data_IF_524817503318
#
_entry.id   IF_524817503318
#
_cell.length_a   1.000
_cell.length_b   1.000
_cell.length_c   1.000
_cell.angle_alpha   90.00
_cell.angle_beta   90.00
_cell.angle_gamma   90.00
#
_symmetry.space_group_name_H-M   'P 1'
#
loop_
_entity.id
_entity.type
_entity.pdbx_description
1 polymer ?
#
# COMPACT_ATOMS: atom_id res chain seq x y z
N UNK A 1 3.76 5.47 -13.06
CA UNK A 1 4.63 6.27 -13.05
C UNK A 1 6.46 5.50 -12.59
N UNK A 2 6.70 4.79 -11.94
CA UNK A 2 8.00 3.89 -11.88
C UNK A 2 8.15 2.94 -13.17
N UNK A 3 6.87 2.07 -13.40
CA UNK A 3 7.23 0.90 -14.36
C UNK A 3 7.53 1.85 -15.55
N UNK A 4 6.97 2.78 -16.34
CA UNK A 4 7.72 3.56 -17.52
C UNK A 4 9.22 3.92 -17.56
N UNK A 5 9.46 4.92 -16.56
CA UNK A 5 10.33 4.99 -16.16
C UNK A 5 11.68 4.36 -16.39
N UNK A 6 11.45 3.00 -15.47
CA UNK A 6 12.14 1.95 -15.56
C UNK A 6 12.15 1.61 -16.72
N UNK A 7 11.40 1.23 -17.50
CA UNK A 7 11.31 0.60 -19.10
C UNK A 7 12.38 1.57 -19.63
N UNK A 8 11.92 2.95 -19.52
CA UNK A 8 13.09 3.74 -20.79
C UNK A 8 14.17 3.78 -19.93
N UNK A 9 14.28 4.13 -18.73
CA UNK A 9 16.17 4.33 -18.28
C UNK A 9 16.43 3.00 -18.89
N UNK A 10 15.82 1.73 -18.56
CA UNK A 10 17.19 0.60 -18.95
C UNK A 10 17.23 0.39 -20.30
N UNK A 11 16.22 1.02 -21.41
CA UNK A 11 16.55 1.13 -22.74
C UNK A 11 17.94 2.07 -23.01
N UNK A 12 17.39 3.05 -22.70
CA UNK A 12 18.74 3.98 -22.31
C UNK A 12 20.53 3.33 -21.65
N UNK A 13 20.11 2.77 -20.63
CA UNK A 13 21.27 2.00 -19.56
C UNK A 13 22.21 1.05 -21.07
N UNK A 14 21.36 0.33 -22.02
CA UNK A 14 21.56 -0.52 -22.55
C UNK A 14 22.98 0.00 -23.51
N UNK A 15 22.81 1.28 -24.43
CA UNK A 15 23.81 1.82 -25.16
C UNK A 15 24.73 2.36 -24.22
N UNK A 16 24.35 3.11 -23.47
CA UNK A 16 25.46 3.63 -22.24
C UNK A 16 26.49 2.38 -21.71
N UNK A 17 26.12 1.42 -21.26
CA UNK A 17 27.04 -0.01 -20.87
C UNK A 17 27.74 -0.60 -21.84
N UNK A 18 27.31 -0.59 -22.96
CA UNK A 18 27.71 -0.67 -24.20
C UNK A 18 29.28 0.21 -24.81
N UNK A 19 28.75 1.52 -24.61
CA UNK A 19 30.07 2.42 -24.53
C UNK A 19 30.77 2.75 -23.61
N UNK A 20 31.02 1.91 -22.54
CA UNK A 20 31.88 2.20 -21.85
C UNK A 20 33.10 1.50 -21.74
N UNK A 21 33.92 1.79 -21.54
CA UNK A 21 35.41 1.15 -21.95
C UNK A 21 35.79 0.22 -21.02
N UNK A 22 35.18 0.54 -19.31
CA UNK A 22 35.23 -0.45 -18.90
C UNK A 22 34.78 -1.78 -18.96
N UNK A 23 33.60 -1.99 -19.57
CA UNK A 23 32.90 -3.10 -19.82
C UNK A 23 33.05 -3.53 -20.85
N UNK A 24 34.15 -2.64 -22.06
CA UNK A 24 34.42 -3.27 -23.51
C UNK A 24 35.79 -4.05 -22.74
N UNK A 25 36.51 -3.20 -22.22
CA UNK A 25 37.86 -4.08 -21.96
C UNK A 25 37.27 -5.63 -20.97
N UNK A 26 36.60 -5.56 -20.03
CA UNK A 26 36.43 -6.44 -19.42
C UNK A 26 35.81 -7.57 -20.01
N UNK A 27 34.81 -7.60 -20.95
CA UNK A 27 33.79 -8.39 -22.25
C UNK A 27 34.81 -8.90 -23.64
N UNK A 28 36.12 -7.65 -23.17
CA UNK A 28 37.05 -8.48 -25.03
C UNK A 28 36.72 -7.74 -26.08
N UNK A 29 35.74 -6.81 -25.98
CA UNK A 29 35.18 -6.15 -27.38
C UNK A 29 35.59 -4.59 -27.82
N UNK A 30 35.86 -4.37 -28.83
CA UNK A 30 36.44 -3.25 -29.57
C UNK A 30 35.11 -2.23 -29.39
N UNK A 31 35.56 -0.65 -28.64
CA UNK A 31 34.92 0.18 -28.50
C UNK A 31 33.62 0.52 -30.25
N UNK A 32 32.25 0.56 -30.63
CA UNK A 32 32.09 0.79 -31.73
C UNK A 32 32.89 2.29 -32.09
N UNK A 33 33.67 2.48 -33.10
CA UNK A 33 34.41 3.65 -33.20
C UNK A 33 33.81 4.26 -34.29
N UNK A 34 32.58 5.35 -34.24
CA UNK A 34 32.03 6.26 -35.17
C UNK A 34 32.00 7.77 -34.70
N UNK A 35 32.30 8.81 -35.30
CA UNK A 35 32.10 10.12 -35.06
C UNK A 35 31.07 10.69 -33.77
N UNK A 36 31.36 10.84 -32.77
CA UNK A 36 30.84 11.55 -31.38
C UNK A 36 30.35 10.04 -30.62
N UNK A 37 31.01 8.66 -30.91
CA UNK A 37 30.86 7.58 -29.89
C UNK A 37 31.25 8.08 -28.43
N UNK A 38 31.93 8.80 -28.33
CA UNK A 38 32.33 9.35 -27.07
C UNK A 38 31.32 10.10 -26.03
N UNK A 39 30.30 10.93 -27.14
CA UNK A 39 29.09 11.43 -26.81
C UNK A 39 27.89 10.54 -26.35
N UNK A 40 27.91 9.41 -26.49
CA UNK A 40 26.80 8.21 -26.46
C UNK A 40 27.05 8.09 -24.74
N UNK A 41 27.97 8.33 -23.88
CA UNK A 41 27.52 7.87 -22.52
C UNK A 41 26.93 9.11 -21.86
N UNK A 42 27.78 10.36 -22.03
CA UNK A 42 27.32 11.79 -21.29
C UNK A 42 25.91 12.14 -21.64
N UNK A 43 25.57 12.37 -22.86
CA UNK A 43 23.96 12.60 -23.02
C UNK A 43 23.13 11.38 -22.91
N UNK A 44 23.42 10.27 -22.61
CA UNK A 44 22.22 9.53 -22.35
C UNK A 44 21.74 9.07 -21.57
N UNK A 45 22.95 9.62 -20.34
CA UNK A 45 23.05 9.50 -18.89
C UNK A 45 22.68 10.88 -18.22
N UNK A 46 22.47 11.82 -19.16
CA UNK A 46 21.93 13.35 -18.53
C UNK A 46 20.69 12.76 -18.63
N UNK A 47 19.70 12.08 -20.05
CA UNK A 47 18.78 11.86 -20.14
C UNK A 47 18.13 10.82 -19.15
N UNK A 48 18.88 9.98 -18.37
CA UNK A 48 18.54 8.93 -17.11
C UNK A 48 18.47 9.44 -15.87
N UNK A 49 19.43 10.81 -15.63
CA UNK A 49 19.76 11.41 -14.47
C UNK A 49 18.76 12.40 -14.35
N UNK A 50 18.15 13.22 -15.70
CA UNK A 50 17.25 14.06 -15.51
C UNK A 50 15.41 13.50 -15.24
N UNK A 51 15.73 12.21 -15.69
CA UNK A 51 14.22 11.74 -16.17
C UNK A 51 13.97 10.40 -15.07
N UNK A 52 15.09 9.82 -14.97
CA UNK A 52 14.79 8.44 -14.23
C UNK A 52 15.42 8.88 -12.96
N UNK A 53 16.07 9.61 -12.31
CA UNK A 53 16.94 10.30 -11.48
C UNK A 53 15.78 11.29 -10.54
N UNK A 54 15.16 12.08 -11.17
CA UNK A 54 13.88 12.78 -10.45
C UNK A 54 13.36 12.39 -8.82
N UNK A 55 12.90 10.98 -9.11
CA UNK A 55 11.86 10.67 -8.05
C UNK A 55 12.98 10.62 -6.84
N UNK A 56 14.28 10.80 -7.17
CA UNK A 56 15.38 9.87 -6.03
C UNK A 56 15.83 11.76 -6.03
N UNK A 57 16.39 12.31 -6.49
CA UNK A 57 16.25 13.80 -6.68
C UNK A 57 15.25 14.82 -5.36
N UNK A 58 14.39 14.54 -5.62
CA UNK A 58 13.03 14.99 -5.47
C UNK A 58 12.96 14.66 -3.83
N UNK A 59 13.06 13.10 -3.50
CA UNK A 59 12.92 12.44 -2.53
C UNK A 59 14.29 12.77 -1.08
N UNK A 60 15.89 12.61 -2.13
CA UNK A 60 16.53 13.03 -1.27
C UNK A 60 16.18 14.56 -0.83
N UNK A 61 15.79 15.66 -1.49
CA UNK A 61 15.48 17.12 -0.93
C UNK A 61 14.91 17.28 -0.25
N UNK A 62 14.09 16.15 0.13
CA UNK A 62 12.41 15.98 1.09
C UNK A 62 12.96 16.00 2.23
N UNK A 63 13.82 14.50 2.53
CA UNK A 63 14.68 13.80 3.62
C UNK A 63 16.06 15.18 4.14
N UNK A 64 16.41 15.31 3.55
CA UNK A 64 16.97 16.71 3.97
C UNK A 64 16.78 17.78 4.37
N UNK A 65 15.37 18.21 3.88
CA UNK A 65 14.40 19.04 4.50
C UNK A 65 13.69 18.69 5.62
N UNK A 66 13.64 16.95 5.98
CA UNK A 66 12.97 17.03 7.26
C UNK A 66 14.11 16.82 8.26
N UNK A 67 15.09 16.83 7.76
CA UNK A 67 16.82 15.98 8.39
C UNK A 67 16.39 14.57 9.10
N UNK A 68 15.48 13.82 8.03
CA UNK A 68 15.91 12.45 7.61
C UNK A 68 16.40 12.05 7.21
N UNK A 69 18.40 11.98 7.45
CA UNK A 69 18.67 10.75 5.82
C UNK A 69 18.64 9.62 6.12
N UNK A 70 18.12 9.20 4.86
CA UNK A 70 17.38 7.54 4.48
C UNK A 70 18.16 7.30 3.22
N UNK A 71 17.56 6.28 2.52
CA UNK A 71 17.60 5.31 1.85
C UNK A 71 17.97 6.81 0.04
N UNK A 72 17.25 7.37 -0.02
CA UNK A 72 16.85 8.28 -0.78
C UNK A 72 17.72 9.40 -1.14
N UNK A 73 17.97 10.09 0.23
CA UNK A 73 19.31 10.93 0.08
C UNK A 73 20.19 10.40 -0.20
N UNK A 74 20.48 9.07 -0.01
CA UNK A 74 22.27 8.39 0.00
C UNK A 74 21.79 7.83 -1.49
N UNK A 75 21.35 7.41 -2.28
CA UNK A 75 20.75 7.66 -3.55
C UNK A 75 20.94 9.02 -4.57
N UNK A 76 20.30 10.40 -3.96
CA UNK A 76 20.60 11.21 -4.47
C UNK A 76 21.66 11.96 -4.25
N UNK A 77 22.67 11.69 -3.52
CA UNK A 77 23.93 12.21 -3.63
C UNK A 77 24.82 11.09 -4.30
N UNK A 78 24.93 9.85 -4.32
CA UNK A 78 25.77 9.62 -5.21
C UNK A 78 25.33 9.50 -6.53
N UNK A 79 24.32 9.16 -7.11
CA UNK A 79 24.01 10.08 -8.17
C UNK A 79 24.26 11.27 -8.86
N UNK A 80 24.42 12.03 -8.16
CA UNK A 80 24.47 13.04 -8.45
C UNK A 80 26.14 13.85 -8.49
N UNK A 81 27.17 13.11 -7.43
CA UNK A 81 28.24 13.37 -7.32
C UNK A 81 28.89 12.36 -8.20
N UNK A 82 28.46 11.03 -8.92
CA UNK A 82 28.71 10.00 -10.24
C UNK A 82 28.60 10.96 -11.28
N UNK A 83 27.46 11.83 -11.48
CA UNK A 83 27.08 12.66 -12.88
C UNK A 83 28.18 14.08 -12.22
N UNK A 84 28.26 14.82 -11.38
CA UNK A 84 28.62 15.57 -11.65
C UNK A 84 30.61 14.95 -12.05
N UNK A 85 30.90 14.17 -11.21
CA UNK A 85 32.49 13.66 -12.04
C UNK A 85 32.44 13.25 -13.13
N UNK A 86 31.95 12.29 -13.57
CA UNK A 86 31.83 12.12 -14.84
C UNK A 86 31.67 13.46 -15.81
N UNK A 87 31.20 14.06 -15.63
CA UNK A 87 31.13 15.36 -16.23
C UNK A 87 32.18 16.06 -16.62
N UNK A 88 33.18 16.19 -14.89
CA UNK A 88 34.41 17.20 -15.13
C UNK A 88 34.86 16.32 -16.00
N UNK A 89 35.25 15.09 -15.79
CA UNK A 89 36.22 13.70 -17.10
C UNK A 89 35.87 14.08 -18.50
N UNK A 90 34.80 14.23 -18.72
CA UNK A 90 34.36 14.12 -20.06
C UNK A 90 34.49 15.97 -20.92
N UNK A 91 34.38 16.80 -19.78
CA UNK A 91 34.97 18.05 -20.69
C UNK A 91 36.54 18.35 -20.14
N UNK A 92 37.34 17.44 -19.88
CA UNK A 92 38.79 17.36 -19.44
C UNK A 92 39.45 18.90 -18.40
N UNK A 93 38.36 18.69 -17.38
CA UNK A 93 38.42 19.53 -16.54
C UNK A 93 39.36 19.00 -14.93
N UNK A 94 40.58 19.37 -15.04
CA UNK A 94 40.51 18.83 -13.93
C UNK A 94 41.98 17.76 -13.85
N UNK A 95 42.33 17.20 -15.59
CA UNK A 95 42.67 15.78 -15.49
C UNK A 95 42.49 14.73 -14.71
N UNK A 96 41.11 14.30 -14.01
CA UNK A 96 40.95 13.31 -13.50
C UNK A 96 40.48 12.55 -14.07
N UNK A 97 40.56 10.94 -14.04
CA UNK A 97 40.08 10.04 -14.75
C UNK A 97 38.74 9.35 -13.94
N UNK A 98 37.62 9.92 -13.79
CA UNK A 98 36.92 9.67 -13.13
C UNK A 98 35.50 9.51 -14.32
N UNK A 99 35.21 8.48 -14.58
CA UNK A 99 33.89 7.60 -15.28
C UNK A 99 33.46 6.82 -14.42
N UNK A 100 32.02 7.02 -14.25
CA UNK A 100 31.12 7.12 -13.78
C UNK A 100 29.45 6.77 -14.46
N UNK A 101 30.17 6.88 -15.71
CA UNK A 101 28.55 7.12 -16.33
C UNK A 101 27.53 5.42 -16.52
N UNK A 102 28.34 4.35 -16.60
CA UNK A 102 27.50 3.28 -16.73
C UNK A 102 27.21 2.93 -15.50
N UNK A 103 28.14 3.05 -14.53
CA UNK A 103 26.89 3.03 -12.71
C UNK A 103 26.45 3.81 -12.30
N UNK A 104 26.08 5.08 -12.93
CA UNK A 104 25.11 5.79 -12.56
C UNK A 104 23.88 5.20 -13.56
N UNK A 105 23.76 4.78 -15.22
CA UNK A 105 22.92 4.37 -15.93
C UNK A 105 22.14 3.19 -15.07
N UNK A 106 23.13 2.04 -14.60
CA UNK A 106 22.85 1.26 -13.52
C UNK A 106 22.12 0.95 -12.72
N UNK A 107 22.83 2.08 -11.58
CA UNK A 107 22.29 2.51 -10.78
C UNK A 107 20.57 3.04 -10.51
N UNK A 108 20.40 4.24 -11.28
CA UNK A 108 19.44 4.86 -11.31
C UNK A 108 18.10 3.52 -12.05
N UNK A 109 18.49 2.65 -12.59
CA UNK A 109 17.77 1.57 -13.97
C UNK A 109 17.36 0.97 -12.50
N UNK A 110 18.39 0.37 -11.74
CA UNK A 110 18.19 -0.92 -10.72
C UNK A 110 17.18 -0.48 -9.99
N UNK A 111 17.48 1.23 -9.45
CA UNK A 111 16.49 1.58 -7.90
C UNK A 111 15.44 1.97 -8.16
N UNK A 112 14.79 2.23 -10.33
CA UNK A 112 13.74 2.32 -10.68
C UNK A 112 12.51 0.98 -10.61
N UNK A 113 13.74 0.08 -10.93
CA UNK A 113 13.00 -1.36 -11.01
C UNK A 113 12.72 -2.15 -9.55
N UNK A 114 13.24 -1.34 -8.76
CA UNK A 114 13.03 -2.13 -6.97
C UNK A 114 11.85 -0.95 -6.29
N UNK A 115 11.76 -0.04 -7.00
CA UNK A 115 10.29 0.79 -6.52
C UNK A 115 9.18 0.60 -7.41
N UNK A 116 9.56 0.21 -8.46
CA UNK A 116 8.45 -0.76 -9.41
C UNK A 116 7.91 -1.52 -8.43
N UNK A 117 8.42 -2.38 -8.67
CA UNK A 117 8.32 -3.97 -7.49
C UNK A 117 8.03 -3.58 -6.26
N UNK A 118 8.20 -2.48 -5.75
CA UNK A 118 7.47 -2.36 -4.28
C UNK A 118 6.22 -1.74 -4.37
N UNK A 119 6.13 -1.34 -5.63
CA UNK A 119 4.48 -0.59 -6.27
C UNK A 119 3.47 -1.89 -6.67
N UNK A 120 4.11 -2.26 -7.11
CA UNK A 120 3.41 -3.72 -7.82
C UNK A 120 3.06 -4.60 -6.60
N UNK A 121 3.98 -4.45 -5.52
CA UNK A 121 3.44 -5.56 -4.61
C UNK A 121 2.37 -5.04 -3.96
N UNK A 122 2.65 -3.58 -3.43
CA UNK A 122 0.89 -2.68 -2.55
C UNK A 122 -0.26 -2.53 -3.43
N UNK A 123 0.21 -2.40 -4.85
CA UNK A 123 -1.58 -1.68 -5.77
C UNK A 123 -2.42 -3.34 -5.38
N UNK A 124 -2.59 -4.01 -4.77
CA UNK A 124 -3.35 -5.27 -4.56
C UNK A 124 -4.55 -4.73 -3.26
N UNK A 125 -4.02 -4.15 -2.46
CA UNK A 125 -4.75 -3.86 -1.30
C UNK A 125 -5.72 -2.41 -1.25
N UNK A 126 -6.07 -1.77 -1.97
CA UNK A 126 -6.84 -1.15 -2.50
C UNK A 126 -8.33 -1.47 -2.14
N UNK A 127 -8.95 -2.75 -2.69
CA UNK A 127 -9.76 -3.85 -2.81
C UNK A 127 -10.81 -3.47 -1.62
N UNK A 128 -10.71 -3.10 -0.54
CA UNK A 128 -11.38 -3.67 1.30
C UNK A 128 -11.36 -1.91 1.15
N UNK A 129 -11.11 -0.88 0.92
CA UNK A 129 -12.03 0.20 1.16
C UNK A 129 -13.10 0.77 -0.13
N UNK A 130 -12.42 -0.03 -1.50
CA UNK A 130 -13.46 0.19 -2.67
C UNK A 130 -15.10 -0.99 -2.27
N UNK A 131 -14.67 -1.68 -1.62
CA UNK A 131 -15.78 -2.36 -0.93
C UNK A 131 -16.58 -1.79 0.13
N UNK A 132 -16.34 -1.31 0.72
CA UNK A 132 -16.54 -0.48 1.71
C UNK A 132 -17.50 0.99 1.45
N UNK A 133 -16.99 1.86 0.50
CA UNK A 133 -17.57 2.64 -0.26
C UNK A 133 -18.81 1.93 -0.85
N UNK A 134 -19.12 1.23 -1.81
CA UNK A 134 -20.18 0.17 -2.44
C UNK A 134 -21.39 -0.16 -1.44
N UNK A 135 -20.77 0.04 -0.02
CA UNK A 135 -22.00 -0.07 0.74
C UNK A 135 -23.08 0.74 0.96
N UNK A 136 -23.29 2.41 0.73
CA UNK A 136 -23.53 3.30 0.72
C UNK A 136 -24.37 3.46 -0.74
N UNK A 137 -25.86 4.08 -0.91
CA UNK A 137 -26.24 4.06 -2.03
C UNK A 137 -25.95 5.53 -2.60
N UNK A 138 -26.16 5.83 -3.50
CA UNK A 138 -26.43 6.68 -4.46
C UNK A 138 -26.89 7.69 -4.46
N UNK A 139 -28.13 6.87 -3.80
CA UNK A 139 -29.63 8.04 -3.83
C UNK A 139 -30.35 8.01 -2.07
N UNK A 140 -31.22 9.24 -1.87
CA UNK A 140 -31.58 9.04 -0.82
C UNK A 140 -33.36 9.36 -0.70
N UNK A 141 -34.17 8.92 -0.59
CA UNK A 141 -35.38 9.59 -0.50
C UNK A 141 -35.57 10.56 0.72
N UNK A 142 -35.50 11.34 1.25
CA UNK A 142 -35.25 12.90 1.43
C UNK A 142 -36.97 13.22 1.48
N UNK A 143 -37.47 13.54 2.85
CA UNK A 143 -38.81 13.97 3.50
C UNK A 143 -38.83 15.86 3.19
N UNK A 144 -39.64 16.21 2.52
CA UNK A 144 -39.93 17.51 2.37
C UNK A 144 -41.26 17.56 2.44
N UNK A 145 -42.26 19.00 3.36
CA UNK A 145 -43.27 18.92 3.42
C UNK A 145 -44.31 17.70 3.36
N UNK A 146 -43.56 16.51 4.00
CA UNK A 146 -44.79 15.38 4.67
C UNK A 146 -44.48 14.40 2.82
N UNK A 147 -43.93 14.94 1.03
CA UNK A 147 -43.78 14.36 0.42
C UNK A 147 -42.33 13.11 0.21
N UNK A 148 -41.97 11.83 -0.08
CA UNK A 148 -40.72 11.69 -0.48
C UNK A 148 -40.20 12.51 -1.70
N UNK A 149 -38.95 12.83 -1.90
CA UNK A 149 -38.27 13.35 -3.14
C UNK A 149 -36.46 12.38 -3.01
N UNK A 150 -36.44 12.10 -3.88
CA UNK A 150 -35.32 11.22 -4.22
C UNK A 150 -33.62 12.70 -4.68
N UNK A 151 -33.04 12.33 -4.25
CA UNK A 151 -31.57 13.11 -3.81
C UNK A 151 -30.73 12.50 -3.99
N UNK A 152 -29.83 13.03 -4.69
CA UNK A 152 -28.24 12.67 -4.37
C UNK A 152 -27.48 12.15 -3.28
N UNK A 153 -27.21 11.47 -2.38
CA UNK A 153 -26.73 10.98 -1.20
C UNK A 153 -25.63 12.34 -0.57
N UNK A 154 -24.88 13.11 -1.56
CA UNK A 154 -24.09 14.25 -1.46
C UNK A 154 -24.85 15.72 -1.55
N UNK A 155 -26.41 15.37 -1.43
CA UNK A 155 -27.51 16.71 -0.73
C UNK A 155 -28.08 16.29 0.54
N UNK A 156 -27.88 15.56 1.10
CA UNK A 156 -28.17 15.29 2.17
C UNK A 156 -27.31 16.28 3.25
N UNK A 157 -27.82 16.98 4.23
CA UNK A 157 -27.55 17.98 5.40
C UNK A 157 -27.95 17.29 6.50
N UNK A 158 -27.12 17.69 7.70
CA UNK A 158 -27.42 17.42 8.98
C UNK A 158 -28.74 18.07 9.43
N UNK A 159 -29.88 17.02 9.93
CA UNK A 159 -31.29 17.63 10.48
C UNK A 159 -32.25 17.51 9.49
N UNK A 160 -32.07 16.91 8.05
CA UNK A 160 -32.84 16.31 7.18
C UNK A 160 -33.29 15.15 7.34
N UNK A 161 -34.42 14.67 7.26
CA UNK A 161 -35.66 13.61 7.07
C UNK A 161 -35.35 12.72 5.92
N UNK A 162 -35.21 11.48 6.34
CA UNK A 162 -35.27 10.50 4.98
C UNK A 162 -35.98 9.01 5.34
N UNK A 163 -36.62 8.84 4.66
CA UNK A 163 -37.31 7.73 4.41
C UNK A 163 -36.37 6.13 4.12
N UNK A 164 -36.03 5.52 5.38
CA UNK A 164 -35.22 4.40 4.64
C UNK A 164 -36.64 2.89 4.68
N UNK A 165 -36.83 2.54 3.55
CA UNK A 165 -37.80 1.22 3.60
C UNK A 165 -37.26 -0.19 3.82
N UNK A 166 -37.77 -0.94 3.98
CA UNK A 166 -38.05 -2.44 4.25
C UNK A 166 -36.63 -2.96 2.82
N UNK A 167 -35.81 -3.54 3.42
CA UNK A 167 -34.87 -4.23 2.41
C UNK A 167 -33.64 -3.17 1.99
N UNK A 168 -33.69 -1.62 2.30
CA UNK A 168 -33.05 -0.35 1.90
C UNK A 168 -31.92 -0.33 3.31
N UNK A 169 -30.71 0.61 2.34
CA UNK A 169 -29.65 0.98 3.13
C UNK A 169 -29.93 2.26 4.03
N UNK A 170 -29.50 2.46 5.10
CA UNK A 170 -29.42 3.50 5.73
C UNK A 170 -28.27 4.75 4.87
N UNK A 171 -28.71 5.73 4.52
CA UNK A 171 -27.80 6.69 3.44
C UNK A 171 -26.87 7.23 4.24
N UNK A 172 -27.14 7.89 5.39
CA UNK A 172 -26.29 8.64 6.29
C UNK A 172 -26.48 8.51 8.15
N UNK A 173 -25.79 8.89 8.38
CA UNK A 173 -25.97 8.14 10.22
C UNK A 173 -27.01 8.87 11.06
N UNK A 174 -27.52 8.84 11.55
CA UNK A 174 -29.12 9.29 12.38
C UNK A 174 -29.65 8.47 13.64
N UNK A 175 -30.61 8.97 13.89
CA UNK A 175 -31.67 8.62 15.01
C UNK A 175 -33.18 8.44 14.38
N UNK A 176 -33.62 7.53 14.72
CA UNK A 176 -35.11 7.11 14.05
C UNK A 176 -36.17 8.09 14.62
N UNK A 177 -36.68 8.51 14.00
CA UNK A 177 -37.77 9.64 14.23
C UNK A 177 -39.11 8.86 14.44
N UNK A 178 -39.45 8.01 13.17
CA UNK A 178 -40.87 7.59 13.86
C UNK A 178 -40.53 5.84 12.75
N UNK A 179 -41.17 4.97 13.67
CA UNK A 179 -40.73 3.73 13.25
C UNK A 179 -40.30 2.59 14.02
N UNK A 180 -39.79 1.73 14.00
CA UNK A 180 -39.13 0.43 14.28
C UNK A 180 -38.98 -0.57 13.06
N UNK A 181 -38.00 -1.07 13.30
CA UNK A 181 -37.11 -2.12 12.29
C UNK A 181 -36.11 -3.10 12.90
N UNK A 182 -35.86 -3.90 12.65
CA UNK A 182 -34.96 -4.65 12.41
C UNK A 182 -33.79 -4.40 11.72
N UNK A 183 -32.29 -3.91 12.22
CA UNK A 183 -31.23 -3.82 11.23
C UNK A 183 -30.04 -4.66 11.51
N UNK A 184 -29.42 -5.33 10.57
CA UNK A 184 -28.57 -6.00 9.60
C UNK A 184 -27.60 -5.18 10.13
N UNK A 185 -26.75 -5.05 11.01
CA UNK A 185 -25.23 -4.46 11.63
C UNK A 185 -24.11 -5.08 11.33
N UNK A 186 -24.61 -6.51 10.24
CA UNK A 186 -23.67 -7.36 10.44
C UNK A 186 -22.13 -7.01 9.38
N UNK A 187 -22.39 -6.33 8.61
CA UNK A 187 -21.00 -5.78 7.68
C UNK A 187 -20.39 -4.72 8.41
N UNK A 188 -21.16 -4.18 9.56
CA UNK A 188 -20.30 -3.09 10.43
C UNK A 188 -19.41 -3.96 11.94
N UNK A 189 -20.56 -4.77 11.86
CA UNK A 189 -20.07 -5.32 13.64
C UNK A 189 -19.46 -6.36 13.99
N UNK A 190 -19.53 -6.66 12.41
CA UNK A 190 -19.69 -8.91 12.49
C UNK A 190 -20.40 -9.95 12.90
N UNK A 191 -21.39 -8.93 13.81
CA UNK A 191 -22.84 -9.68 14.41
C UNK A 191 -23.70 -10.36 12.82
N UNK A 192 -24.08 -11.57 12.62
CA UNK A 192 -25.03 -12.17 12.19
C UNK A 192 -26.28 -11.96 12.61
N UNK A 193 -26.51 -11.35 13.45
CA UNK A 193 -27.97 -11.33 14.02
C UNK A 193 -28.59 -9.70 14.05
N UNK A 194 -29.51 -9.55 13.11
CA UNK A 194 -30.25 -8.60 12.98
C UNK A 194 -30.79 -7.79 14.55
N UNK A 195 -30.33 -6.88 14.85
CA UNK A 195 -30.26 -6.30 15.45
C UNK A 195 -31.88 -4.79 16.03
N UNK A 196 -32.86 -4.90 16.70
CA UNK A 196 -34.10 -3.85 16.72
C UNK A 196 -33.73 -2.80 17.45
N UNK A 197 -34.28 -1.80 16.64
CA UNK A 197 -34.10 -0.62 16.74
C UNK A 197 -35.32 0.52 17.06
N UNK A 198 -35.62 1.43 17.55
CA UNK A 198 -36.81 1.74 17.99
C UNK A 198 -36.60 3.37 17.70
N UNK A 199 -37.57 4.56 18.05
CA UNK A 199 -37.50 5.54 17.95
C UNK A 199 -36.44 6.19 19.03
N UNK A 200 -35.76 7.09 18.59
CA UNK A 200 -34.44 7.44 19.53
C UNK A 200 -33.81 6.80 19.19
N UNK A 201 -33.09 5.62 19.01
CA UNK A 201 -32.55 4.74 19.00
C UNK A 201 -31.12 5.45 17.60
N UNK A 202 -30.48 5.43 17.60
CA UNK A 202 -29.48 5.45 16.54
C UNK A 202 -29.15 4.41 15.55
N UNK A 203 -29.07 4.94 14.03
CA UNK A 203 -28.60 3.68 12.89
C UNK A 203 -27.54 4.32 11.98
N UNK A 204 -26.62 3.49 12.02
CA UNK A 204 -25.66 3.95 11.02
C UNK A 204 -25.53 3.78 9.58
N UNK A 205 -24.95 4.55 8.94
CA UNK A 205 -24.93 4.43 7.25
C UNK A 205 -24.35 2.93 6.88
N UNK A 206 -24.83 2.68 5.57
CA UNK A 206 -24.70 0.88 5.14
C UNK A 206 -24.94 0.09 5.91
N UNK A 207 -26.14 0.42 6.83
CA UNK A 207 -26.83 -1.12 7.76
C UNK A 207 -27.86 -1.20 6.66
N UNK A 208 -28.64 -2.05 6.57
CA UNK A 208 -29.95 -2.68 6.27
C UNK A 208 -31.21 -2.60 7.00
N UNK A 209 -31.89 -1.60 7.11
CA UNK A 209 -33.61 -2.02 7.47
C UNK A 209 -34.60 -3.77 6.93
N UNK A 210 -34.19 -4.52 7.43
CA UNK A 210 -34.65 -6.01 7.12
C UNK A 210 -36.62 -5.81 6.64
N UNK A 211 -36.67 -5.40 7.90
CA UNK A 211 -38.29 -6.03 8.18
C UNK A 211 -39.27 -4.97 7.84
N UNK A 212 -39.32 -3.67 8.41
CA UNK A 212 -40.19 -2.09 8.36
C UNK A 212 -39.16 -1.27 8.07
N UNK A 213 -40.27 -0.10 7.73
CA UNK A 213 -39.82 1.33 7.26
C UNK A 213 -39.93 2.10 8.26
N UNK A 214 -38.92 3.05 8.36
CA UNK A 214 -38.25 3.46 9.14
C UNK A 214 -38.10 5.40 8.55
N UNK A 215 -38.47 6.80 9.73
CA UNK A 215 -38.04 7.84 9.38
C UNK A 215 -37.13 8.12 9.71
N UNK A 216 -35.50 8.53 9.51
CA UNK A 216 -34.20 8.68 10.31
C UNK A 216 -34.06 10.00 9.89
N UNK A 217 -33.74 10.87 11.04
CA UNK A 217 -32.94 12.25 11.21
C UNK A 217 -31.94 11.99 11.02
N UNK A 218 -31.18 12.61 9.70
CA UNK A 218 -29.04 12.48 9.83
C UNK A 218 -28.80 13.32 10.80
N UNK A 219 -27.61 12.89 11.14
CA UNK A 219 -26.57 13.25 12.31
C UNK A 219 -25.16 13.77 11.79
N UNK A 220 -25.32 12.72 10.79
CA UNK A 220 -23.81 12.82 10.16
C UNK A 220 -23.86 12.33 8.60
N UNK A 221 -23.06 13.18 8.07
CA UNK A 221 -23.16 12.73 6.54
C UNK A 221 -21.57 12.56 5.78
N UNK A 222 -21.81 12.39 4.57
CA UNK A 222 -19.89 12.07 4.09
C UNK A 222 -19.01 11.95 4.92
N UNK A 223 -18.08 12.33 5.12
CA UNK A 223 -16.95 11.89 5.79
C UNK A 223 -17.06 12.03 7.30
N UNK A 224 -18.56 12.56 7.79
CA UNK A 224 -18.41 12.58 9.25
C UNK A 224 -19.22 11.40 9.60
N UNK A 225 -19.56 10.20 8.66
CA UNK A 225 -20.30 9.18 9.20
C UNK A 225 -19.30 7.81 10.13
N UNK A 226 -19.92 7.43 11.06
CA UNK A 226 -19.00 6.34 11.32
C UNK A 226 -18.84 5.10 10.43
N UNK A 227 -18.87 4.78 9.27
CA UNK A 227 -18.05 3.85 8.04
C UNK A 227 -17.49 5.20 7.52
N UNK A 228 -17.15 6.09 7.05
CA UNK A 228 -16.30 6.93 6.54
C UNK A 228 -15.25 7.49 7.61
N UNK A 229 -15.42 7.20 8.79
CA UNK A 229 -14.44 7.22 10.41
C UNK A 229 -13.45 5.93 9.70
N UNK A 230 -14.49 4.72 9.91
CA UNK A 230 -13.77 3.36 9.92
C UNK A 230 -12.67 3.07 8.10
N UNK A 231 -13.27 4.11 7.17
CA UNK A 231 -12.57 4.37 6.05
C UNK A 231 -11.63 4.59 6.10
N UNK A 232 -11.58 6.17 6.91
CA UNK A 232 -10.18 6.77 7.22
C UNK A 232 -8.78 6.09 8.47
N UNK A 233 -9.58 5.17 9.11
CA UNK A 233 -8.83 4.46 10.43
C UNK A 233 -8.06 3.61 9.50
N UNK A 234 -8.44 2.71 8.65
CA UNK A 234 -8.36 1.75 7.60
C UNK A 234 -7.19 2.31 7.03
N UNK A 235 -7.38 3.50 6.34
CA UNK A 235 -6.23 4.22 5.33
C UNK A 235 -5.24 4.59 5.87
N UNK A 236 -5.25 5.30 7.36
CA UNK A 236 -4.47 5.27 7.77
C UNK A 236 -3.67 4.19 8.57
N UNK A 237 -3.93 2.89 8.98
CA UNK A 237 -3.21 1.85 9.32
C UNK A 237 -2.41 1.27 7.87
N UNK A 238 -3.21 1.52 6.50
CA UNK A 238 -2.12 1.32 5.65
C UNK A 238 -1.44 2.03 5.49
N UNK A 239 -1.36 3.31 5.30
CA UNK A 239 -0.28 3.94 5.39
C UNK A 239 1.02 3.91 6.01
N UNK A 240 0.90 3.37 7.25
CA UNK A 240 1.56 2.71 8.16
C UNK A 240 2.88 2.16 7.38
N UNK A 241 3.89 2.18 7.88
CA UNK A 241 5.39 1.66 7.31
C UNK A 241 5.53 0.29 8.27
N UNK A 242 5.53 -0.55 7.52
CA UNK A 242 6.26 -1.96 8.02
C UNK A 242 7.65 -1.58 9.28
N UNK A 243 7.62 -2.15 10.35
CA UNK A 243 8.90 -2.77 10.72
C UNK A 243 10.13 -2.68 10.21
N UNK A 244 9.94 -3.70 9.08
CA UNK A 244 11.28 -4.25 8.44
C UNK A 244 11.79 -2.99 7.58
N UNK A 245 10.67 -2.26 6.99
CA UNK A 245 10.92 -0.75 5.94
C UNK A 245 11.75 0.28 7.02
N UNK A 246 11.15 0.64 8.13
CA UNK A 246 11.93 1.51 9.72
C UNK A 246 13.07 0.80 9.96
N UNK A 247 13.88 -0.47 9.84
CA UNK A 247 15.05 -1.24 10.16
C UNK A 247 15.58 -0.78 9.02
N UNK A 248 15.18 -0.92 7.80
CA UNK A 248 16.07 -0.47 6.59
C UNK A 248 16.67 1.06 6.32
N UNK A 249 15.60 1.53 6.98
CA UNK A 249 15.61 3.47 6.85
C UNK A 249 16.16 3.60 7.80
N UNK A 250 16.37 3.25 9.00
CA UNK A 250 17.48 3.70 10.03
C UNK A 250 18.93 2.90 9.54
N UNK A 251 19.04 1.68 8.95
CA UNK A 251 19.97 0.92 8.58
C UNK A 251 21.10 1.92 7.50
N UNK A 252 19.71 2.66 6.49
CA UNK A 252 20.50 3.45 5.96
C UNK A 252 20.82 5.09 5.95
N UNK A 253 20.71 5.66 7.08
CA UNK A 253 20.60 6.72 7.79
C UNK A 253 21.80 6.58 8.65
N UNK A 254 21.85 5.44 9.31
CA UNK A 254 23.65 5.20 9.63
C UNK A 254 24.71 5.08 8.78
N UNK A 255 24.19 4.57 7.51
CA UNK A 255 25.02 3.90 6.61
C UNK A 255 25.49 5.14 5.42
N UNK A 256 24.46 6.32 5.58
CA UNK A 256 25.02 7.91 4.93
C UNK A 256 25.55 8.31 5.79
N UNK A 257 25.74 8.44 7.65
CA UNK A 257 26.43 9.14 8.17
C UNK A 257 27.70 8.28 7.99
N UNK A 258 28.41 7.40 8.21
CA UNK A 258 29.37 6.24 7.62
C UNK A 258 30.10 6.48 6.73
N UNK A 259 29.40 6.90 5.37
CA UNK A 259 29.88 7.29 4.20
C UNK A 259 30.15 8.65 4.09
N UNK A 260 29.72 9.81 4.87
CA UNK A 260 30.11 11.11 4.28
C UNK A 260 31.01 11.29 5.62
N UNK A 261 31.12 10.50 6.74
CA UNK A 261 32.26 10.81 7.85
C UNK A 261 33.94 10.26 6.94
N UNK A 262 33.39 8.75 6.32
CA UNK A 262 34.42 8.53 5.52
C UNK A 262 34.98 8.78 4.41
N UNK A 263 34.43 9.56 3.83
CA UNK A 263 34.07 10.57 2.67
C UNK A 263 35.46 11.79 3.25
N UNK A 264 34.96 12.37 4.16
CA UNK A 264 35.18 13.44 4.75
C UNK A 264 37.09 13.37 4.98
N UNK A 265 37.02 12.05 5.67
CA UNK A 265 38.22 11.59 6.42
C UNK A 265 39.23 11.07 5.29
N UNK A 266 38.76 10.94 4.09
CA UNK A 266 39.61 10.33 2.76
C UNK A 266 39.97 11.61 2.25
N UNK A 267 39.21 13.09 2.17
CA UNK A 267 39.19 13.47 1.70
C UNK A 267 40.39 14.50 2.60
N UNK A 268 40.03 14.73 3.84
CA UNK A 268 41.29 15.49 4.38
C UNK A 268 42.73 14.29 4.51
N UNK A 269 42.77 13.05 4.86
CA UNK A 269 43.91 12.66 4.54
C UNK A 269 44.39 12.80 3.41
N UNK A 270 44.36 12.64 2.04
CA UNK A 270 44.61 12.19 1.12
C UNK A 270 45.33 14.01 0.72
N UNK A 271 44.89 15.03 1.10
CA UNK A 271 45.12 16.04 0.86
C UNK A 271 46.25 16.62 1.41
N UNK A 272 46.02 16.02 3.08
CA UNK A 272 47.29 16.25 4.04
C UNK A 272 48.64 15.56 3.33
N UNK A 273 48.44 14.43 2.57
CA UNK A 273 50.05 13.71 2.51
C UNK A 273 49.97 14.56 1.14
N UNK A 274 49.62 15.41 0.70
CA UNK A 274 49.92 16.16 -0.73
C UNK A 274 49.71 15.61 -2.20
N UNK A 275 48.77 14.70 -1.76
CA UNK A 275 47.90 14.55 -3.32
C UNK A 275 46.30 14.79 -3.55
N UNK A 276 46.27 16.07 -3.57
CA UNK A 276 44.85 16.40 -3.58
C UNK A 276 44.90 15.74 -4.74
N UNK A 277 44.61 15.48 -5.91
CA UNK A 277 43.85 14.66 -6.77
C UNK A 277 43.11 13.71 -6.63
N UNK A 278 44.48 12.63 -5.97
CA UNK A 278 43.93 11.70 -5.34
C UNK A 278 42.61 11.49 -3.95
N UNK A 279 43.15 12.81 -3.50
CA UNK A 279 41.44 13.50 -2.68
C UNK A 279 40.13 13.30 -2.83
N UNK A 280 40.15 14.06 -4.47
CA UNK A 280 38.77 14.46 -4.83
C UNK A 280 38.48 12.56 -5.75
N UNK A 281 39.28 11.83 -6.15
CA UNK A 281 39.17 10.74 -6.89
C UNK A 281 38.68 9.78 -5.62
N UNK A 282 39.10 9.60 -4.51
CA UNK A 282 39.01 8.82 -3.73
C UNK A 282 37.94 8.97 -2.55
N UNK A 283 37.75 9.95 -2.60
CA UNK A 283 36.67 10.51 -1.95
C UNK A 283 35.07 10.59 -2.45
N UNK A 284 35.35 10.79 -4.10
CA UNK A 284 34.06 10.33 -4.92
C UNK A 284 33.57 8.92 -4.99
N UNK A 285 34.81 7.98 -5.08
CA UNK A 285 35.00 6.63 -5.39
C UNK A 285 34.13 6.26 -3.79
N UNK A 286 34.57 6.34 -2.65
CA UNK A 286 33.51 5.96 -1.35
C UNK A 286 32.46 6.64 -1.48
N UNK A 287 32.08 8.03 -1.81
CA UNK A 287 30.30 8.17 -1.97
C UNK A 287 29.65 7.86 -3.01
N UNK A 288 30.47 6.93 -4.27
CA UNK A 288 29.95 6.09 -5.40
C UNK A 288 29.55 4.40 -4.37
N UNK A 289 30.48 4.05 -4.05
CA UNK A 289 30.34 2.56 -3.45
C UNK A 289 29.38 1.77 -2.40
N UNK A 290 29.09 3.49 -1.57
CA UNK A 290 28.49 3.49 -0.50
C UNK A 290 27.14 2.96 -0.71
N UNK A 291 26.68 3.36 -1.64
CA UNK A 291 25.14 3.18 -2.10
C UNK A 291 24.59 1.96 -2.07
N UNK A 292 23.73 2.07 -0.96
CA UNK A 292 23.49 0.19 -1.00
C UNK A 292 21.99 -0.22 -1.72
N UNK A 293 22.44 -0.42 -3.23
CA UNK A 293 21.77 -0.81 -3.93
C UNK A 293 20.84 -2.01 -4.05
N UNK A 294 21.47 -3.23 -3.35
CA UNK A 294 20.53 -4.03 -2.58
C UNK A 294 19.70 -3.92 -2.25
N UNK A 295 19.89 -3.01 -1.02
CA UNK A 295 18.77 -2.95 0.55
C UNK A 295 17.96 -2.71 0.17
N UNK A 296 17.80 -1.60 -0.76
CA UNK A 296 16.60 -0.75 -1.30
C UNK A 296 15.65 -2.14 -1.87
N UNK A 297 16.49 -3.28 -2.68
CA UNK A 297 15.31 -4.37 -3.05
C UNK A 297 14.91 -5.40 -2.55
N UNK A 298 16.10 -5.79 -1.45
CA UNK A 298 15.88 -7.05 -0.70
C UNK A 298 14.34 -6.98 0.33
N UNK A 299 14.13 -6.18 0.66
CA UNK A 299 12.37 -5.95 1.29
C UNK A 299 11.57 -6.24 0.03
N UNK A 300 11.13 -4.99 -0.94
CA UNK A 300 10.21 -5.50 -2.03
C UNK A 300 10.17 -6.89 -2.48
N UNK A 301 11.28 -7.79 -2.74
CA UNK A 301 11.67 -8.84 -3.37
C UNK A 301 11.12 -10.26 -2.57
N UNK A 302 11.64 -9.79 -1.52
CA UNK A 302 11.25 -11.08 -0.47
C UNK A 302 9.58 -10.56 0.00
N UNK A 303 9.16 -10.01 0.28
CA UNK A 303 7.80 -9.44 0.12
C UNK A 303 6.35 -10.28 -1.23
N UNK A 304 7.02 -9.87 -2.43
CA UNK A 304 6.22 -9.86 -3.43
C UNK A 304 6.20 -11.79 -3.56
N UNK A 305 7.72 -12.42 -3.15
CA UNK A 305 8.37 -13.88 -3.37
C UNK A 305 7.27 -14.76 -2.30
N UNK A 306 7.49 -13.68 -0.90
CA UNK A 306 6.47 -14.64 0.06
C UNK A 306 5.06 -14.51 0.04
N UNK A 307 4.32 -13.29 -0.98
CA UNK A 307 3.23 -13.63 -0.78
C UNK A 307 2.57 -14.13 -2.30
N UNK A 308 3.47 -14.48 -3.16
CA UNK A 308 3.19 -15.29 -4.08
C UNK A 308 2.89 -16.89 -3.70
N UNK A 309 4.07 -17.54 -2.56
CA UNK A 309 4.12 -18.57 -2.07
C UNK A 309 2.91 -18.73 -1.55
N UNK A 310 2.72 -17.96 -0.49
CA UNK A 310 1.17 -18.00 0.48
C UNK A 310 -0.01 -17.63 -0.38
N UNK A 311 0.10 -16.99 -1.21
CA UNK A 311 -1.18 -17.37 -2.09
C UNK A 311 -1.19 -18.78 -2.95
N UNK A 312 -0.07 -19.33 -3.46
CA UNK A 312 -0.08 -20.87 -4.09
C UNK A 312 -0.88 -22.41 -3.13
N UNK A 313 -0.41 -21.34 -1.41
CA UNK A 313 -0.97 -22.69 -0.94
C UNK A 313 -2.64 -22.01 0.02
N UNK A 314 -3.38 -20.90 -0.61
CA UNK A 314 -4.71 -20.56 -0.27
C UNK A 314 -4.48 -19.33 0.54
N UNK A 315 -3.35 -18.83 1.33
CA UNK A 315 -3.22 -17.59 1.74
C UNK A 315 -3.34 -16.49 0.99
N UNK A 316 -4.47 -16.12 1.72
CA UNK A 316 -4.63 -14.61 0.59
C UNK A 316 -3.89 -13.18 1.75
N UNK A 317 -2.84 -12.62 1.48
CA UNK A 317 -1.98 -11.99 2.43
C UNK A 317 -2.30 -10.48 1.54
N UNK A 318 -3.51 -9.67 2.32
CA UNK A 318 -3.54 -8.57 2.13
C UNK A 318 -3.18 -7.12 2.96
N UNK A 319 -2.07 -7.24 4.00
CA UNK A 319 -1.48 -6.39 4.74
C UNK A 319 -0.03 -6.77 4.94
N UNK A 320 1.30 -6.53 4.78
CA UNK A 320 2.42 -6.39 5.17
C UNK A 320 3.28 -6.69 6.27
N UNK A 321 2.12 -5.62 6.74
CA UNK A 321 2.34 -5.31 8.20
C UNK A 321 1.94 -6.91 9.21
N UNK A 322 0.85 -7.49 8.45
CA UNK A 322 0.29 -8.28 9.01
C UNK A 322 1.11 -9.88 8.87
N UNK A 323 1.55 -9.80 7.53
CA UNK A 323 2.67 -11.04 7.08
C UNK A 323 3.95 -10.73 8.14
N UNK A 324 4.21 -9.73 8.71
CA UNK A 324 5.41 -9.99 9.74
C UNK A 324 5.21 -9.88 10.88
N UNK A 325 4.00 -9.40 11.33
CA UNK A 325 3.68 -9.92 12.46
C UNK A 325 3.40 -10.86 12.67
N UNK A 326 3.07 -11.97 11.83
CA UNK A 326 2.81 -13.33 12.17
C UNK A 326 3.58 -14.15 12.57
N UNK A 327 4.63 -14.18 12.12
CA UNK A 327 5.53 -14.76 12.28
C UNK A 327 6.23 -14.43 14.39
N UNK A 328 5.42 -13.38 14.99
CA UNK A 328 5.45 -13.34 16.60
C UNK A 328 4.12 -13.64 16.92
N UNK A 329 3.38 -14.14 16.72
CA UNK A 329 2.16 -14.25 16.88
C UNK A 329 2.33 -15.78 17.88
N UNK A 330 2.04 -15.30 18.85
CA UNK A 330 1.87 -16.67 19.82
C UNK A 330 0.72 -17.35 20.21
N UNK A 331 -0.20 -16.37 20.23
CA UNK A 331 -1.99 -16.98 20.49
C UNK A 331 -2.37 -16.87 19.30
N UNK A 332 -3.31 -17.63 18.96
CA UNK A 332 -4.48 -17.57 17.62
C UNK A 332 -5.90 -17.44 18.11
N UNK A 333 -6.42 -16.71 18.22
CA UNK A 333 -8.35 -17.07 18.76
C UNK A 333 -8.91 -17.16 17.70
N UNK A 334 -9.85 -18.36 17.68
CA UNK A 334 -10.33 -18.65 16.34
C UNK A 334 -11.66 -18.08 16.51
N UNK A 335 -13.01 -17.40 15.79
CA UNK A 335 -14.22 -17.65 15.66
C UNK A 335 -14.85 -19.20 15.61
N UNK A 336 -15.81 -19.17 16.55
CA UNK A 336 -16.19 -20.74 16.23
C UNK A 336 -16.71 -21.01 15.16
N UNK A 337 -17.95 -19.87 14.94
CA UNK A 337 -19.17 -19.96 13.61
C UNK A 337 -18.19 -19.73 12.04
N UNK A 338 -18.07 -20.01 11.27
CA UNK A 338 -17.89 -19.90 10.00
C UNK A 338 -16.53 -20.02 9.60
N UNK A 339 -15.55 -20.64 10.89
CA UNK A 339 -14.30 -20.12 10.78
C UNK A 339 -13.60 -21.88 11.33
N UNK A 340 -14.23 -22.27 12.55
CA UNK A 340 -13.96 -23.87 13.17
C UNK A 340 -15.18 -24.52 12.16
N UNK A 341 -16.12 -23.94 12.22
CA UNK A 341 -17.68 -24.88 11.60
C UNK A 341 -18.01 -24.25 10.11
N UNK A 342 -18.50 -25.43 9.77
CA UNK A 342 -19.35 -25.14 8.11
C UNK A 342 -20.14 -24.02 8.30
N UNK A 343 -20.49 -23.67 9.41
CA UNK A 343 -21.32 -22.28 9.36
C UNK A 343 -22.92 -22.57 9.02
N UNK A 344 -23.50 -24.13 8.33
CA UNK A 344 -24.66 -24.04 8.19
C UNK A 344 -25.30 -25.06 9.60
N UNK A 345 -26.44 -24.69 9.75
CA UNK A 345 -27.02 -25.63 11.17
C UNK A 345 -27.80 -26.99 9.89
N UNK A 346 -27.28 -28.17 11.01
CA UNK A 346 -27.55 -29.49 10.23
C UNK A 346 -28.22 -30.16 11.60
N UNK A 347 -29.12 -30.74 11.47
CA UNK A 347 -30.04 -31.70 12.37
C UNK A 347 -29.35 -33.16 12.93
N UNK A 348 -28.54 -32.68 13.23
CA UNK A 348 -27.22 -34.01 13.24
C UNK A 348 -27.96 -35.27 14.31
N UNK A 349 -29.14 -35.14 15.03
CA UNK A 349 -29.62 -36.29 15.76
C UNK A 349 -30.89 -35.96 16.09
N UNK A 350 -31.82 -36.38 16.25
CA UNK A 350 -33.07 -36.33 17.46
C UNK A 350 -32.86 -37.37 18.76
N UNK A 351 -33.79 -36.92 19.94
CA UNK A 351 -33.72 -37.65 20.80
C UNK A 351 -35.14 -37.82 21.19
N UNK A 352 -36.33 -38.55 20.63
CA UNK A 352 -37.93 -38.71 21.02
C UNK A 352 -38.14 -38.88 22.37
N UNK A 353 -38.82 -38.88 23.20
CA UNK A 353 -39.43 -39.35 24.63
C UNK A 353 -40.57 -40.99 23.96
N UNK A 354 -40.48 -41.58 25.01
CA UNK A 354 -41.17 -42.92 24.90
C UNK A 354 -42.51 -42.57 24.75
N UNK A 355 -43.33 -42.96 23.53
CA UNK A 355 -44.38 -43.02 22.74
C UNK A 355 -44.12 -42.39 21.79
N UNK A 356 -43.09 -41.24 21.36
CA UNK A 356 -43.15 -40.41 20.16
C UNK A 356 -42.51 -41.09 19.04
N UNK A 357 -42.31 -41.48 18.00
CA UNK A 357 -41.08 -41.65 17.02
C UNK A 357 -40.26 -40.15 16.72
N UNK A 358 -39.36 -40.34 16.24
CA UNK A 358 -38.42 -39.47 15.38
C UNK A 358 -38.89 -38.40 14.55
N UNK A 359 -39.39 -39.33 13.83
CA UNK A 359 -40.01 -38.85 12.39
C UNK A 359 -41.59 -37.45 12.84
N UNK A 360 -42.27 -38.67 13.65
CA UNK A 360 -43.34 -37.44 14.36
C UNK A 360 -42.76 -36.25 15.59
N UNK A 361 -41.88 -36.32 15.71
CA UNK A 361 -40.80 -34.93 16.45
C UNK A 361 -40.63 -34.32 15.34
N UNK A 362 -39.99 -34.65 14.58
CA UNK A 362 -39.05 -34.01 13.62
C UNK A 362 -40.23 -33.28 12.70
N UNK A 363 -41.55 -33.82 12.65
CA UNK A 363 -42.76 -33.16 11.60
C UNK A 363 -43.66 -32.06 12.32
N UNK A 364 -43.70 -32.30 13.41
CA UNK A 364 -44.05 -31.25 14.53
C UNK A 364 -43.45 -30.20 14.63
N UNK A 365 -41.99 -29.93 14.86
CA UNK A 365 -40.93 -29.32 14.89
C UNK A 365 -40.56 -28.36 13.80
N UNK A 366 -40.99 -29.03 12.44
CA UNK A 366 -40.62 -28.48 11.13
C UNK A 366 -42.26 -27.52 11.16
N UNK A 367 -43.22 -28.26 11.88
CA UNK A 367 -44.73 -27.54 11.38
C UNK A 367 -44.62 -26.05 12.08
N UNK A 368 -44.26 -26.30 13.19
CA UNK A 368 -44.15 -24.91 14.63
C UNK A 368 -43.33 -24.26 14.00
N UNK A 369 -41.76 -24.34 13.09
CA UNK A 369 -41.06 -23.05 12.18
C UNK A 369 -41.24 -23.08 11.02
N UNK A 370 -42.28 -23.66 10.74
CA UNK A 370 -42.57 -23.35 9.19
C UNK A 370 -42.02 -21.96 8.39
N UNK A 371 -42.51 -20.72 9.64
CA UNK A 371 -42.81 -19.39 9.25
C UNK A 371 -41.55 -18.37 9.86
N UNK A 372 -41.01 -19.29 10.08
CA UNK A 372 -39.21 -18.94 10.84
C UNK A 372 -38.47 -18.80 9.54
N UNK A 373 -37.65 -17.44 9.81
CA UNK A 373 -36.48 -17.57 9.27
C UNK A 373 -35.13 -17.80 10.30
N UNK A 374 -35.14 -17.59 11.75
CA UNK A 374 -34.08 -17.72 12.05
C UNK A 374 -33.32 -19.54 11.21
N UNK A 375 -32.14 -18.86 11.85
CA UNK A 375 -31.08 -20.28 11.49
C UNK A 375 -31.24 -21.54 11.99
N UNK A 376 -31.90 -22.01 12.74
CA UNK A 376 -32.00 -23.26 13.25
C UNK A 376 -33.83 -23.72 13.14
N UNK A 377 -34.23 -22.82 12.70
CA UNK A 377 -35.93 -23.04 11.62
C UNK A 377 -35.50 -23.49 10.15
N UNK A 378 -34.99 -23.02 9.61
CA UNK A 378 -34.49 -23.41 8.44
C UNK A 378 -33.59 -25.19 8.27
#
# INVERSE_FOLDING_TARGET
MFRERFWWSLILSIPVVIFSPMVAHLLGYPLPAFPGSTWVPPVLDTIIFVYGGTPFLKGGWKEVKSRQPGMMLLIAMAITVAFVASWVTTLGLGGFDLDFWWELALLVTIMLLGHWLEMRALGGASSALDALAALLPDEAEKVIDGTTRTVDISELVVGDVVLVRAGARVPADGTILEGAAEFDEGMITGESRPVFRDTGDRVVAGTVATDNTVRVRVEATGGDTALAGIQRMVADAQESSSRAQALADRAAALLFWFALISALITAVVWTAIGSPDDAVVRTVTVLVIACPHALGLAIPLVIAISTERAAKSGVLIKDRMALERMRTIDVVLFDKTGTLTEGAHAVTGVAATVGVTEGELLALAAAAEADSEHPVAR
#
